data_IF_855784139396
#
_entry.id   IF_855784139396
#
_cell.length_a   1.000
_cell.length_b   1.000
_cell.length_c   1.000
_cell.angle_alpha   90.00
_cell.angle_beta   90.00
_cell.angle_gamma   90.00
#
_symmetry.space_group_name_H-M   'P 1'
#
loop_
_entity.id
_entity.type
_entity.pdbx_description
1 polymer ?
#
# COMPACT_ATOMS: atom_id res chain seq x y z
N UNK A 1 22.68 21.35 19.35
CA UNK A 1 21.23 21.39 18.20
C UNK A 1 21.42 19.89 18.01
N UNK A 2 20.47 19.11 18.68
CA UNK A 2 20.15 17.66 18.24
C UNK A 2 19.14 17.67 16.82
N UNK A 3 19.44 17.17 16.19
CA UNK A 3 19.12 16.69 14.71
C UNK A 3 18.39 15.59 14.24
N UNK A 4 16.99 15.66 14.89
CA UNK A 4 16.01 14.79 14.40
C UNK A 4 16.13 14.31 12.59
N UNK A 5 16.98 13.22 12.94
CA UNK A 5 16.68 12.16 12.27
C UNK A 5 15.36 11.35 11.80
N UNK A 6 14.98 11.83 11.17
CA UNK A 6 13.54 11.58 10.34
C UNK A 6 13.97 10.38 9.38
N UNK A 7 13.92 9.21 9.97
CA UNK A 7 13.73 7.99 8.72
C UNK A 7 12.41 8.95 7.93
N UNK A 8 12.56 9.15 6.41
CA UNK A 8 11.78 9.05 5.40
C UNK A 8 10.54 8.19 5.47
N UNK A 9 9.68 7.74 6.64
CA UNK A 9 8.92 6.80 6.33
C UNK A 9 7.96 6.97 4.85
N UNK A 10 8.29 6.01 4.19
CA UNK A 10 7.32 5.93 2.48
C UNK A 10 6.62 6.03 3.21
N UNK A 11 5.21 6.45 2.36
CA UNK A 11 3.76 6.79 3.22
C UNK A 11 2.70 5.74 1.58
N UNK A 12 2.39 4.62 2.04
CA UNK A 12 1.72 4.26 0.38
C UNK A 12 0.50 5.38 -0.01
N UNK A 13 0.32 4.94 -1.57
CA UNK A 13 -0.38 5.79 -1.81
C UNK A 13 -1.74 4.86 -2.34
N UNK A 14 -2.59 5.32 -2.53
CA UNK A 14 -3.54 4.72 -3.44
C UNK A 14 -3.91 5.06 -4.77
N UNK A 15 -3.55 3.85 -5.57
CA UNK A 15 -3.88 4.21 -7.13
C UNK A 15 -5.05 3.40 -7.74
N UNK A 16 -5.93 4.13 -8.77
CA UNK A 16 -6.51 3.21 -9.67
C UNK A 16 -6.04 3.14 -10.50
N UNK A 17 -6.23 1.43 -11.00
CA UNK A 17 -5.63 1.02 -11.65
C UNK A 17 -5.88 1.73 -13.36
N UNK A 18 -5.24 2.29 -13.58
CA UNK A 18 -5.48 2.31 -15.32
C UNK A 18 -5.23 1.58 -16.47
N UNK A 19 -5.95 1.19 -17.64
CA UNK A 19 -6.14 0.81 -18.79
C UNK A 19 -7.24 -0.30 -18.63
N UNK A 20 -7.91 -0.70 -20.01
CA UNK A 20 -9.14 -1.43 -20.32
C UNK A 20 -9.06 -2.88 -20.10
N UNK A 21 -7.40 -3.39 -20.95
CA UNK A 21 -7.24 -5.23 -21.16
C UNK A 21 -6.08 -4.98 -20.05
N UNK A 22 -5.35 -6.66 -20.24
CA UNK A 22 -4.61 -7.19 -19.23
C UNK A 22 -3.10 -6.28 -19.80
N UNK A 23 -2.77 -5.79 -20.99
CA UNK A 23 -1.15 -5.61 -21.28
C UNK A 23 -1.58 -4.14 -20.63
N UNK A 24 -2.60 -2.92 -21.12
CA UNK A 24 -2.53 -1.73 -20.32
C UNK A 24 -2.67 -1.12 -19.01
N UNK A 25 -2.55 -2.67 -18.59
CA UNK A 25 -3.24 -2.50 -16.59
C UNK A 25 -1.82 -2.91 -16.46
N UNK A 26 -0.90 -4.13 -16.88
CA UNK A 26 0.28 -4.18 -16.95
C UNK A 26 1.18 -3.21 -16.88
N UNK A 27 1.34 -2.72 -17.93
CA UNK A 27 2.15 -1.10 -18.36
C UNK A 27 1.91 -0.18 -17.31
N UNK A 28 0.73 -0.07 -16.74
CA UNK A 28 0.57 0.66 -15.80
C UNK A 28 1.10 0.33 -15.02
N UNK A 29 1.19 -0.74 -14.11
CA UNK A 29 1.25 -1.21 -12.71
C UNK A 29 3.62 -1.14 -12.85
N UNK A 30 3.65 -1.78 -14.62
CA UNK A 30 5.23 -1.57 -14.55
C UNK A 30 5.78 0.00 -14.72
N UNK A 31 5.09 1.33 -14.45
CA UNK A 31 5.44 2.42 -14.70
C UNK A 31 5.59 2.66 -13.04
N UNK A 32 4.81 2.26 -12.05
CA UNK A 32 4.49 2.39 -10.75
C UNK A 32 5.75 1.74 -10.42
N UNK A 33 5.38 0.83 -10.13
CA UNK A 33 6.88 -0.13 -9.75
C UNK A 33 8.46 -0.25 -9.97
N UNK A 34 8.66 0.73 -11.34
CA UNK A 34 9.98 1.46 -11.49
C UNK A 34 10.34 2.39 -10.32
N UNK A 35 9.57 3.08 -10.39
CA UNK A 35 9.39 4.33 -9.38
C UNK A 35 9.84 4.37 -8.19
N UNK A 36 9.56 3.62 -7.55
CA UNK A 36 9.23 3.08 -6.13
C UNK A 36 10.15 2.25 -6.07
N UNK A 37 10.55 2.09 -4.21
CA UNK A 37 11.16 1.52 -3.51
C UNK A 37 10.40 0.51 -2.58
N UNK A 38 10.16 -1.37 -3.08
CA UNK A 38 9.24 -1.82 -2.10
C UNK A 38 9.32 -2.03 -0.79
N UNK A 39 9.87 -1.60 -0.20
CA UNK A 39 9.67 -2.08 1.42
C UNK A 39 8.34 -1.69 1.35
N UNK A 40 7.37 -2.54 1.96
CA UNK A 40 5.96 -2.75 2.38
C UNK A 40 6.00 -2.70 3.56
N UNK A 41 5.40 -1.85 4.48
CA UNK A 41 4.96 -1.68 5.49
C UNK A 41 3.15 -1.90 5.50
N UNK A 42 2.88 -2.91 5.96
CA UNK A 42 1.55 -3.46 6.07
C UNK A 42 0.93 -2.97 6.65
N UNK A 43 1.45 -2.29 7.95
CA UNK A 43 0.63 -1.57 9.48
C UNK A 43 -0.22 -0.51 8.66
N UNK A 44 1.19 0.53 8.10
CA UNK A 44 0.77 1.88 7.30
C UNK A 44 -0.21 1.52 6.29
N UNK A 45 0.30 0.70 5.64
CA UNK A 45 -0.66 0.02 4.15
C UNK A 45 -2.51 -0.30 5.13
N UNK A 46 -3.18 -0.67 5.90
CA UNK A 46 -4.00 -0.80 6.57
C UNK A 46 -4.65 0.28 7.03
N UNK A 47 -3.43 0.99 7.43
CA UNK A 47 -3.64 2.25 8.14
C UNK A 47 -4.46 3.39 7.13
N UNK A 48 -3.61 3.50 5.39
CA UNK A 48 -4.00 4.47 4.96
C UNK A 48 -5.66 3.74 4.21
N UNK A 49 -5.78 3.03 4.47
CA UNK A 49 -6.85 2.09 3.84
C UNK A 49 -7.94 2.80 4.66
N UNK A 50 -7.84 2.46 5.89
CA UNK A 50 -8.98 2.64 6.88
C UNK A 50 -9.08 3.98 7.08
N UNK A 51 -8.15 5.22 7.06
CA UNK A 51 -8.39 6.60 7.03
C UNK A 51 -9.11 7.07 5.42
N UNK A 52 -9.06 6.25 4.27
CA UNK A 52 -9.64 6.70 3.30
C UNK A 52 -11.26 6.35 3.48
N UNK A 53 -11.49 5.42 3.90
CA UNK A 53 -12.62 4.57 4.72
C UNK A 53 -13.54 5.67 5.24
N UNK A 54 -12.73 5.80 6.35
CA UNK A 54 -13.43 7.38 7.06
C UNK A 54 -13.58 8.57 6.42
N UNK A 55 -12.98 9.08 5.42
CA UNK A 55 -12.50 9.96 4.95
C UNK A 55 -14.00 10.50 3.87
N UNK A 56 -13.90 8.92 3.76
CA UNK A 56 -15.39 8.44 2.37
C UNK A 56 -16.65 8.02 3.08
N UNK A 57 -16.99 8.19 4.54
CA UNK A 57 -17.58 7.96 5.30
C UNK A 57 -18.22 6.86 4.83
N UNK A 58 -17.87 5.52 4.48
CA UNK A 58 -18.18 4.60 3.74
C UNK A 58 -19.30 4.04 4.90
N UNK A 59 -20.29 3.58 4.10
CA UNK A 59 -21.72 2.48 5.54
C UNK A 59 -20.73 1.85 5.45
N UNK A 60 -20.91 0.53 6.62
CA UNK A 60 -20.54 -0.79 6.47
C UNK A 60 -20.56 -1.50 5.74
N UNK A 61 -21.60 -1.83 4.56
CA UNK A 61 -21.78 -2.57 3.52
C UNK A 61 -21.22 -2.10 2.67
N UNK A 62 -20.75 -1.21 2.68
CA UNK A 62 -19.72 -0.58 1.74
C UNK A 62 -17.95 -0.51 1.56
N UNK A 63 -17.77 -1.35 3.18
CA UNK A 63 -16.77 -1.11 3.58
C UNK A 63 -15.60 -2.53 3.08
N UNK A 64 -14.37 -1.92 2.58
CA UNK A 64 -13.28 -3.22 2.43
C UNK A 64 -13.05 -4.39 3.15
N UNK A 65 -13.88 -5.62 2.94
CA UNK A 65 -13.69 -6.62 3.33
C UNK A 65 -12.69 -7.78 2.92
N UNK A 66 -12.32 -7.73 1.96
CA UNK A 66 -10.87 -8.57 1.32
C UNK A 66 -10.04 -7.67 1.03
N UNK A 67 -8.79 -7.93 1.06
CA UNK A 67 -7.53 -7.01 0.61
C UNK A 67 -6.38 -8.30 0.01
N UNK A 68 -6.46 -8.76 -1.04
CA UNK A 68 -5.46 -9.28 -1.77
C UNK A 68 -3.64 -8.54 -2.41
N UNK A 69 -2.55 -8.96 -1.20
CA UNK A 69 -1.30 -8.27 -1.20
C UNK A 69 -0.83 -9.17 -2.07
N UNK A 70 0.02 -9.11 -3.39
CA UNK A 70 1.03 -9.11 -4.44
C UNK A 70 2.04 -8.80 -3.86
N UNK A 71 2.85 -9.73 -3.62
CA UNK A 71 5.16 -8.85 -3.01
C UNK A 71 5.27 -9.73 -3.78
N UNK A 72 6.68 -9.74 -3.26
CA UNK A 72 8.08 -10.25 -3.71
C UNK A 72 8.61 -11.29 -2.86
N UNK A 73 8.87 -12.05 -2.95
CA UNK A 73 9.40 -13.06 -1.61
C UNK A 73 10.03 -13.00 -0.29
N UNK A 74 11.16 -11.22 -0.58
CA UNK A 74 12.18 -11.22 0.50
C UNK A 74 11.51 -9.98 1.74
N UNK A 75 10.19 -9.87 0.83
CA UNK A 75 9.52 -9.41 2.13
C UNK A 75 9.00 -9.50 3.57
N UNK A 76 8.18 -11.14 3.48
CA UNK A 76 7.53 -11.81 4.41
C UNK A 76 8.53 -12.60 4.97
N UNK A 77 9.81 -12.78 4.54
CA UNK A 77 10.38 -13.72 5.69
C UNK A 77 11.42 -12.72 7.08
N UNK A 78 11.48 -11.08 6.66
CA UNK A 78 11.75 -10.20 7.40
C UNK A 78 10.61 -9.81 8.16
N UNK A 79 10.43 -11.18 9.46
CA UNK A 79 9.42 -11.16 10.19
C UNK A 79 9.77 -9.48 11.49
N UNK A 80 8.56 -8.70 11.09
CA UNK A 80 8.24 -8.07 11.99
C UNK A 80 6.61 -8.28 12.33
N UNK A 81 6.48 -8.81 13.62
CA UNK A 81 5.72 -9.22 14.14
C UNK A 81 3.90 -8.72 13.95
N UNK A 82 3.42 -9.74 12.86
CA UNK A 82 2.05 -9.06 12.63
C UNK A 82 1.50 -9.32 14.52
N UNK A 83 1.23 -8.17 15.57
CA UNK A 83 0.41 -8.24 16.35
C UNK A 83 -0.86 -7.95 16.29
N UNK A 84 -1.70 -8.06 16.20
CA UNK A 84 -3.07 -7.71 16.26
C UNK A 84 -3.52 -7.29 17.46
#
# INVERSE_FOLDING_TARGET
MEGKGGHLKQNPQLHSIQGEDLNSRTEYMQTLIKSQDWTTDFGNVFDVILEEVVNANLKPDKMVKKVLALTIHKHFLTGSNFSF
#
